data_IF_098213950701
#
_entry.id   IF_098213950701
#
_cell.length_a   1.000
_cell.length_b   1.000
_cell.length_c   1.000
_cell.angle_alpha   90.00
_cell.angle_beta   90.00
_cell.angle_gamma   90.00
#
_symmetry.space_group_name_H-M   'P 1'
#
loop_
_entity.id
_entity.type
_entity.pdbx_description
1 polymer ?
#
# COMPACT_ATOMS: atom_id res chain seq x y z
N UNK A 1 -9.33 75.41 41.52
CA UNK A 1 -9.04 76.26 40.68
C UNK A 1 -9.58 75.53 39.24
N UNK A 2 -11.02 75.92 39.43
CA UNK A 2 -11.55 76.28 37.67
C UNK A 2 -11.98 74.78 37.64
N UNK A 3 -12.86 74.17 37.30
CA UNK A 3 -14.36 73.63 36.89
C UNK A 3 -13.90 74.17 36.07
N UNK A 4 -14.86 73.28 34.59
CA UNK A 4 -15.70 73.15 33.85
C UNK A 4 -16.32 72.22 32.89
N UNK A 5 -17.64 72.17 33.00
CA UNK A 5 -18.33 71.09 32.19
C UNK A 5 -18.13 69.59 31.45
N UNK A 6 -18.53 68.55 31.89
CA UNK A 6 -19.79 68.25 31.84
C UNK A 6 -20.34 68.33 30.43
N UNK A 7 -20.94 67.04 30.36
CA UNK A 7 -22.75 67.02 29.15
C UNK A 7 -22.23 65.54 28.24
N UNK A 8 -22.27 64.59 27.76
CA UNK A 8 -23.86 63.89 28.42
C UNK A 8 -23.68 62.17 27.89
N UNK A 9 -24.48 61.66 28.40
CA UNK A 9 -24.49 60.07 28.34
C UNK A 9 -25.57 60.04 27.10
N UNK A 10 -26.38 58.61 27.29
CA UNK A 10 -26.19 57.51 27.11
C UNK A 10 -26.06 56.48 26.26
N UNK A 11 -26.19 54.91 26.49
CA UNK A 11 -27.21 53.85 26.05
C UNK A 11 -26.75 53.25 24.67
N UNK A 12 -26.58 52.01 23.93
CA UNK A 12 -27.30 51.05 24.51
C UNK A 12 -26.40 49.81 24.39
N UNK A 13 -27.41 49.16 25.68
CA UNK A 13 -26.57 47.59 26.04
C UNK A 13 -27.73 46.71 24.61
N UNK A 14 -27.17 46.35 24.04
CA UNK A 14 -27.80 44.88 23.75
C UNK A 14 -26.51 43.60 23.76
N UNK A 15 -27.11 43.10 25.01
CA UNK A 15 -26.82 41.26 25.21
C UNK A 15 -28.08 40.79 23.94
N UNK A 16 -27.05 39.79 23.09
CA UNK A 16 -27.56 38.32 22.78
C UNK A 16 -27.05 37.20 23.60
N UNK A 17 -27.62 36.29 24.26
CA UNK A 17 -27.34 35.29 24.91
C UNK A 17 -28.02 34.27 23.94
N UNK A 18 -27.57 33.16 23.77
CA UNK A 18 -28.29 31.99 23.54
C UNK A 18 -29.19 31.48 22.55
N UNK A 19 -29.22 31.03 21.06
CA UNK A 19 -30.64 30.52 21.01
C UNK A 19 -29.69 28.71 20.32
N UNK A 20 -30.38 27.32 21.50
CA UNK A 20 -30.36 26.23 21.27
C UNK A 20 -31.25 25.90 20.67
N UNK A 21 -31.33 25.09 19.20
CA UNK A 21 -32.57 24.63 18.75
C UNK A 21 -32.13 23.45 18.95
N UNK A 22 -33.10 22.76 19.84
CA UNK A 22 -33.56 21.23 20.08
C UNK A 22 -34.36 21.03 19.65
N UNK A 23 -34.35 20.42 18.59
CA UNK A 23 -35.54 19.57 17.70
C UNK A 23 -36.03 18.12 18.50
N UNK A 24 -37.13 17.43 18.97
CA UNK A 24 -37.19 16.14 19.06
C UNK A 24 -37.73 15.24 17.97
N UNK A 25 -37.47 14.04 17.47
CA UNK A 25 -38.52 12.98 17.18
C UNK A 25 -39.31 13.10 16.01
N UNK A 26 -39.41 12.62 15.34
CA UNK A 26 -40.85 11.61 14.91
C UNK A 26 -40.47 10.33 13.96
N UNK A 27 -40.31 9.38 14.21
CA UNK A 27 -41.06 8.04 12.83
C UNK A 27 -40.57 8.18 12.01
N UNK A 28 -39.39 7.10 11.21
CA UNK A 28 -39.56 6.19 10.28
C UNK A 28 -40.20 6.84 8.92
N UNK A 29 -39.09 7.04 8.02
CA UNK A 29 -38.93 6.24 6.65
C UNK A 29 -37.94 6.09 6.27
N UNK A 30 -37.01 4.86 6.50
CA UNK A 30 -35.83 4.57 5.38
C UNK A 30 -36.24 4.44 3.47
N UNK A 31 -35.37 5.40 3.54
CA UNK A 31 -35.51 5.42 1.79
C UNK A 31 -33.46 5.68 1.52
N UNK A 32 -33.46 4.67 0.73
CA UNK A 32 -31.78 4.50 0.53
C UNK A 32 -30.93 6.14 -0.03
N UNK A 33 -29.97 5.83 0.75
CA UNK A 33 -29.04 7.17 0.00
C UNK A 33 -27.52 6.51 -0.29
N UNK A 34 -27.84 5.78 -1.35
CA UNK A 34 -26.64 5.76 -2.26
C UNK A 34 -26.88 7.61 -3.06
N UNK A 35 -25.86 8.03 -2.35
CA UNK A 35 -26.01 9.95 -2.95
C UNK A 35 -24.88 9.83 -4.32
N UNK A 36 -25.50 9.79 -5.58
CA UNK A 36 -24.57 9.48 -6.79
C UNK A 36 -23.84 10.86 -6.90
N UNK A 37 -23.81 11.98 -6.07
CA UNK A 37 -23.14 12.91 -5.78
C UNK A 37 -21.82 13.20 -4.95
N UNK A 38 -21.52 12.33 -5.45
CA UNK A 38 -19.35 12.38 -4.75
C UNK A 38 -19.02 13.68 -5.38
N UNK A 39 -19.01 14.30 -4.52
CA UNK A 39 -18.21 16.13 -5.19
C UNK A 39 -16.50 15.47 -5.86
N UNK A 40 -17.34 16.39 -7.06
CA UNK A 40 -15.89 16.35 -8.47
C UNK A 40 -14.48 16.44 -7.50
N UNK A 41 -14.53 17.59 -6.86
CA UNK A 41 -13.27 17.92 -5.86
C UNK A 41 -12.76 16.70 -5.16
N UNK A 42 -13.71 16.10 -4.67
CA UNK A 42 -13.32 14.81 -3.88
C UNK A 42 -12.31 14.05 -4.69
N UNK A 43 -12.80 13.52 -5.34
CA UNK A 43 -12.40 12.42 -6.82
C UNK A 43 -11.15 12.93 -7.17
N UNK A 44 -11.41 14.62 -7.68
CA UNK A 44 -9.81 14.88 -8.02
C UNK A 44 -8.65 14.43 -7.12
N UNK A 45 -8.93 14.71 -5.87
CA UNK A 45 -8.05 14.76 -4.45
C UNK A 45 -7.57 13.23 -4.23
N UNK A 46 -8.51 12.07 -4.92
CA UNK A 46 -8.64 10.70 -4.49
C UNK A 46 -7.77 10.15 -5.64
N UNK A 47 -7.84 10.20 -6.91
CA UNK A 47 -7.05 10.59 -7.95
C UNK A 47 -5.53 10.97 -7.69
N UNK A 48 -4.72 11.80 -6.94
CA UNK A 48 -3.60 12.00 -6.43
C UNK A 48 -3.03 11.30 -5.46
N UNK A 49 -4.02 10.81 -4.88
CA UNK A 49 -3.35 9.42 -3.98
C UNK A 49 -3.63 7.86 -4.37
N UNK A 50 -3.99 7.78 -5.29
CA UNK A 50 -4.09 6.43 -5.58
C UNK A 50 -2.98 5.51 -5.37
N UNK A 51 -1.90 5.77 -5.08
CA UNK A 51 -0.86 4.86 -4.99
C UNK A 51 -1.12 4.57 -3.03
N UNK A 52 -1.48 5.28 -2.07
CA UNK A 52 -2.09 4.76 -0.96
C UNK A 52 -3.08 3.89 -0.79
N UNK A 53 -3.40 3.07 -2.21
CA UNK A 53 -4.42 2.21 -1.96
C UNK A 53 -3.74 0.71 -2.47
N UNK A 54 -2.36 0.98 -2.73
CA UNK A 54 -1.46 -0.51 -3.01
C UNK A 54 -0.85 -0.63 -1.64
N UNK A 55 -0.81 -2.11 -1.08
CA UNK A 55 -0.49 -2.01 0.36
C UNK A 55 1.02 -2.29 0.01
N UNK A 56 1.66 -1.67 1.37
CA UNK A 56 3.60 -2.21 1.35
C UNK A 56 3.68 -3.87 1.52
N UNK A 57 5.01 -4.10 0.57
CA UNK A 57 5.43 -5.04 1.05
C UNK A 57 5.34 -6.06 2.26
N UNK A 58 5.41 -5.28 3.84
CA UNK A 58 5.07 -5.48 5.19
C UNK A 58 3.83 -6.14 5.45
N UNK A 59 2.50 -4.89 4.54
CA UNK A 59 1.23 -5.08 4.71
C UNK A 59 0.83 -6.62 4.17
N UNK A 60 1.46 -6.83 2.71
CA UNK A 60 1.49 -8.16 2.06
C UNK A 60 1.61 -9.57 2.87
N UNK A 61 3.24 -9.25 3.77
CA UNK A 61 4.04 -9.78 4.52
C UNK A 61 2.94 -10.57 5.84
N UNK A 62 2.52 -9.74 6.40
CA UNK A 62 1.54 -9.27 7.82
C UNK A 62 0.59 -11.31 7.72
N UNK A 63 0.50 -11.91 7.36
CA UNK A 63 0.17 -13.14 7.57
C UNK A 63 1.44 -14.34 7.98
N UNK A 64 2.98 -13.46 7.51
CA UNK A 64 3.84 -14.51 8.11
C UNK A 64 3.74 -14.54 9.25
N UNK A 65 3.14 -13.77 9.87
CA UNK A 65 3.85 -13.57 11.83
C UNK A 65 3.09 -14.49 12.48
N UNK A 66 1.94 -14.79 11.75
CA UNK A 66 0.92 -15.41 12.30
C UNK A 66 0.95 -17.07 11.84
N UNK A 67 1.32 -17.28 10.90
CA UNK A 67 2.18 -18.73 10.05
C UNK A 67 2.68 -19.50 10.53
N UNK A 68 2.96 -20.84 10.31
CA UNK A 68 4.40 -21.98 10.88
C UNK A 68 4.91 -22.13 9.25
N UNK A 69 4.59 -20.54 8.30
CA UNK A 69 5.56 -20.44 6.92
C UNK A 69 7.81 -20.84 7.09
N UNK A 70 7.78 -21.66 6.22
CA UNK A 70 8.89 -21.85 6.03
C UNK A 70 10.02 -21.02 5.24
N UNK A 71 10.52 -20.39 5.79
CA UNK A 71 11.48 -19.20 4.84
C UNK A 71 12.40 -20.00 4.11
N UNK A 72 11.94 -19.61 2.68
CA UNK A 72 12.55 -19.77 1.26
C UNK A 72 14.04 -19.26 1.00
N UNK A 73 14.72 -18.79 0.91
CA UNK A 73 15.84 -17.96 0.66
C UNK A 73 16.68 -18.02 -0.92
N UNK A 74 15.71 -19.08 -1.93
CA UNK A 74 16.25 -18.96 -3.26
C UNK A 74 15.26 -18.58 -4.34
N UNK A 75 14.19 -18.29 -3.44
CA UNK A 75 12.53 -17.41 -4.66
C UNK A 75 13.39 -15.83 -4.17
N UNK A 76 14.05 -15.19 -3.20
CA UNK A 76 14.70 -14.40 -3.76
C UNK A 76 15.17 -13.37 -4.82
N UNK A 77 15.85 -11.99 -5.08
CA UNK A 77 16.49 -11.43 -6.22
C UNK A 77 17.87 -11.63 -5.79
N UNK A 78 18.61 -12.59 -6.33
CA UNK A 78 20.32 -12.52 -5.77
C UNK A 78 20.67 -10.97 -5.92
N UNK A 79 21.22 -10.53 -4.50
CA UNK A 79 21.80 -9.32 -4.45
C UNK A 79 22.73 -8.92 -5.45
N UNK A 80 24.07 -10.10 -5.88
CA UNK A 80 24.74 -9.77 -7.25
C UNK A 80 24.12 -9.43 -8.36
N UNK A 81 22.66 -9.08 -8.82
CA UNK A 81 22.14 -9.08 -9.73
C UNK A 81 21.93 -6.97 -10.14
N UNK A 82 22.64 -6.26 -8.79
CA UNK A 82 22.51 -5.29 -9.25
C UNK A 82 23.20 -4.40 -10.09
N UNK A 83 24.24 -5.13 -9.82
CA UNK A 83 25.30 -5.09 -11.73
C UNK A 83 24.62 -5.07 -12.88
N UNK A 84 23.66 -5.68 -12.82
CA UNK A 84 22.68 -5.51 -14.00
C UNK A 84 21.80 -4.82 -14.02
N UNK A 85 21.40 -3.90 -13.40
CA UNK A 85 20.59 -2.84 -13.78
C UNK A 85 21.23 -1.81 -14.03
N UNK A 86 20.90 -1.18 -15.44
CA UNK A 86 21.48 -0.39 -15.79
C UNK A 86 20.89 0.78 -16.25
N UNK A 87 19.43 0.62 -17.10
CA UNK A 87 18.31 2.06 -17.61
C UNK A 87 17.60 2.39 -16.38
N UNK A 88 17.52 3.35 -16.19
CA UNK A 88 16.39 4.02 -15.37
C UNK A 88 15.29 3.08 -14.40
N UNK A 89 14.08 2.37 -15.69
CA UNK A 89 13.19 1.67 -15.40
C UNK A 89 13.66 0.37 -14.39
N UNK A 90 14.41 -0.49 -15.23
CA UNK A 90 15.22 -1.87 -14.53
C UNK A 90 15.63 -0.90 -12.79
N UNK A 91 16.90 -0.39 -12.67
CA UNK A 91 16.64 0.11 -11.62
C UNK A 91 15.96 0.44 -9.88
N UNK A 92 14.69 1.65 -10.74
CA UNK A 92 13.31 1.51 -10.17
C UNK A 92 12.59 0.72 -9.59
N UNK A 93 11.77 -0.21 -10.80
CA UNK A 93 11.71 -1.60 -10.47
C UNK A 93 11.89 -2.07 -9.44
N UNK A 94 13.75 -2.95 -9.57
CA UNK A 94 14.08 -2.95 -8.63
C UNK A 94 14.36 -2.43 -7.49
N UNK A 95 14.87 -1.47 -7.29
CA UNK A 95 14.58 -1.19 -6.04
C UNK A 95 13.57 -1.58 -5.24
N UNK A 96 12.04 -1.08 -5.72
CA UNK A 96 10.81 -1.64 -5.53
C UNK A 96 11.32 -3.56 -4.83
N UNK A 97 11.57 -4.08 -6.31
CA UNK A 97 12.07 -5.54 -5.76
C UNK A 97 12.48 -5.78 -4.30
N UNK A 98 13.88 -5.22 -4.35
CA UNK A 98 14.82 -5.23 -3.28
C UNK A 98 14.27 -4.68 -1.92
N UNK A 99 13.66 -4.07 -1.73
CA UNK A 99 12.88 -3.35 -0.88
C UNK A 99 11.52 -4.33 -0.11
N UNK A 100 11.02 -4.96 -1.09
CA UNK A 100 9.87 -6.18 -0.77
C UNK A 100 10.49 -7.63 -0.44
N UNK A 101 11.89 -7.81 -0.86
CA UNK A 101 13.17 -8.80 -0.63
C UNK A 101 13.50 -8.60 1.02
N UNK A 102 14.14 -7.03 1.35
CA UNK A 102 14.04 -6.98 2.99
C UNK A 102 13.00 -6.94 3.41
N UNK A 103 11.89 -6.63 3.37
CA UNK A 103 10.74 -7.00 4.08
C UNK A 103 10.44 -8.25 3.94
N UNK A 104 10.41 -9.20 3.52
CA UNK A 104 10.27 -10.53 3.30
C UNK A 104 11.68 -11.48 4.50
N UNK A 105 12.62 -10.77 3.79
CA UNK A 105 14.09 -11.58 5.09
C UNK A 105 13.60 -10.99 6.60
N UNK A 106 12.91 -9.87 6.72
CA UNK A 106 12.96 -9.38 7.75
C UNK A 106 11.82 -9.44 8.88
N UNK A 107 11.20 -10.27 7.93
CA UNK A 107 10.10 -11.08 8.90
C UNK A 107 10.16 -12.00 8.99
N UNK A 108 10.84 -13.21 8.72
CA UNK A 108 11.93 -14.26 9.27
C UNK A 108 12.65 -14.33 9.85
N UNK A 109 13.30 -12.99 10.60
CA UNK A 109 14.86 -12.58 11.21
C UNK A 109 15.83 -13.13 10.77
N UNK A 110 15.90 -13.06 9.38
CA UNK A 110 16.80 -13.62 8.77
C UNK A 110 18.30 -12.00 8.98
N UNK A 111 18.63 -11.29 9.92
CA UNK A 111 19.63 -9.92 10.28
C UNK A 111 20.58 -10.04 9.43
N UNK A 112 21.53 -10.86 8.79
CA UNK A 112 22.78 -10.88 8.06
C UNK A 112 21.82 -11.06 6.81
N UNK A 113 21.04 -11.47 6.30
CA UNK A 113 20.45 -11.57 4.84
C UNK A 113 19.45 -9.66 5.00
N UNK A 114 18.74 -9.30 5.38
CA UNK A 114 18.35 -8.24 5.86
C UNK A 114 19.23 -6.47 5.87
N UNK A 115 20.24 -6.78 6.34
CA UNK A 115 21.82 -6.37 6.19
C UNK A 115 22.41 -6.14 4.73
N UNK A 116 22.45 -7.16 4.21
CA UNK A 116 22.96 -7.22 2.10
C UNK A 116 21.58 -6.49 1.89
N UNK A 117 20.25 -7.09 2.02
CA UNK A 117 19.11 -6.38 1.49
C UNK A 117 19.27 -5.15 1.28
N UNK A 118 19.48 -4.36 2.40
CA UNK A 118 19.09 -3.09 2.92
C UNK A 118 20.85 -2.56 1.82
N UNK A 119 21.45 -2.92 2.03
CA UNK A 119 23.03 -2.45 1.60
C UNK A 119 22.48 -2.36 0.01
N UNK A 120 21.72 -3.26 -0.63
CA UNK A 120 21.42 -3.34 -1.88
C UNK A 120 20.41 -1.96 -2.36
N UNK A 121 19.65 -1.70 -1.46
CA UNK A 121 18.29 -0.96 -1.41
C UNK A 121 19.23 0.47 -1.48
N UNK A 122 19.70 0.66 -0.32
CA UNK A 122 20.91 1.96 -0.12
C UNK A 122 21.44 2.29 -1.78
N UNK A 123 22.52 1.31 -2.01
CA UNK A 123 23.17 1.57 -3.55
C UNK A 123 22.37 1.83 -4.40
N UNK A 124 21.54 1.45 -4.50
CA UNK A 124 20.33 1.31 -5.80
C UNK A 124 19.38 2.93 -5.19
N UNK A 125 19.13 3.43 -4.24
CA UNK A 125 18.97 4.80 -4.01
C UNK A 125 19.76 5.91 -4.34
N UNK A 126 21.26 5.77 -4.40
CA UNK A 126 22.09 6.69 -4.84
C UNK A 126 22.01 6.71 -6.33
N UNK A 127 21.59 5.47 -6.81
CA UNK A 127 21.77 5.81 -8.45
C UNK A 127 20.31 6.01 -9.21
N UNK A 128 19.74 5.93 -8.39
CA UNK A 128 18.05 6.50 -8.82
C UNK A 128 18.19 8.23 -7.68
N UNK A 129 19.13 8.42 -7.40
CA UNK A 129 18.99 9.99 -7.16
C UNK A 129 17.77 9.81 -5.72
N UNK A 130 17.79 9.20 -5.13
CA UNK A 130 16.47 9.03 -3.89
C UNK A 130 17.46 9.01 -2.45
N UNK A 131 18.82 9.38 -2.45
CA UNK A 131 19.78 8.70 -1.18
C UNK A 131 19.71 10.02 -0.02
N UNK A 132 19.27 10.63 -0.44
CA UNK A 132 18.59 12.07 0.87
C UNK A 132 17.80 10.96 1.67
N UNK A 133 16.80 10.58 1.55
CA UNK A 133 15.97 9.59 2.23
C UNK A 133 16.91 8.65 2.98
N UNK A 134 18.14 8.38 3.01
CA UNK A 134 18.81 7.39 3.66
C UNK A 134 20.04 8.19 4.56
N UNK A 135 19.46 8.95 5.67
CA UNK A 135 20.22 9.81 5.92
C UNK A 135 20.83 9.29 7.34
N UNK A 136 21.69 10.03 7.88
CA UNK A 136 22.84 9.11 8.91
C UNK A 136 21.74 8.96 10.53
N UNK A 137 20.96 9.34 10.52
CA UNK A 137 19.78 9.17 11.38
C UNK A 137 19.03 7.84 11.08
N UNK A 138 18.64 7.60 9.80
CA UNK A 138 18.16 6.20 9.60
C UNK A 138 18.92 4.94 9.42
N UNK A 139 20.44 5.33 9.08
CA UNK A 139 21.42 4.24 8.66
C UNK A 139 22.04 3.83 10.42
N UNK A 140 21.81 5.19 11.25
CA UNK A 140 22.07 4.54 12.52
C UNK A 140 21.05 3.76 13.28
N UNK A 141 19.53 4.37 13.17
CA UNK A 141 18.60 3.64 13.50
C UNK A 141 18.67 1.87 13.05
N UNK A 142 19.46 1.39 11.94
CA UNK A 142 19.56 0.60 11.87
C UNK A 142 20.97 -0.26 12.46
N UNK A 143 22.03 0.45 11.72
CA UNK A 143 23.39 -0.27 12.50
C UNK A 143 23.02 -0.38 14.01
N UNK A 144 22.08 0.21 14.86
CA UNK A 144 22.03 -0.03 16.14
C UNK A 144 21.34 -1.02 16.41
N UNK A 145 20.21 -1.75 15.12
CA UNK A 145 19.74 -2.85 16.11
C UNK A 145 20.50 -4.36 16.18
N UNK A 146 20.30 -4.80 17.12
CA UNK A 146 20.98 -5.55 17.73
C UNK A 146 20.06 -6.85 17.85
N UNK A 147 19.71 -7.78 17.39
CA UNK A 147 19.21 -9.36 17.45
C UNK A 147 17.65 -8.57 18.00
N UNK A 148 16.47 -7.65 17.31
CA UNK A 148 15.27 -7.20 17.55
C UNK A 148 14.66 -7.39 16.30
N UNK A 149 14.48 -8.43 16.23
CA UNK A 149 13.18 -8.80 15.26
C UNK A 149 11.91 -7.66 14.74
N UNK A 150 11.38 -7.31 16.07
CA UNK A 150 10.59 -6.41 15.75
C UNK A 150 10.86 -4.87 15.60
N UNK A 151 12.15 -4.70 16.18
CA UNK A 151 12.43 -3.33 15.61
C UNK A 151 13.32 -3.19 14.09
N UNK A 152 13.50 -4.26 13.11
CA UNK A 152 14.28 -4.48 12.44
C UNK A 152 13.17 -4.41 10.66
N UNK A 153 11.79 -5.08 10.96
CA UNK A 153 10.69 -5.23 10.38
C UNK A 153 10.20 -3.20 10.34
N UNK A 154 10.15 -3.36 11.79
CA UNK A 154 9.70 -1.62 11.85
C UNK A 154 10.33 -0.47 11.00
N UNK A 155 11.81 -0.49 11.39
CA UNK A 155 12.27 -0.11 10.92
C UNK A 155 12.83 0.12 9.16
N UNK A 156 12.73 -0.84 8.60
CA UNK A 156 12.24 -1.15 6.91
C UNK A 156 11.30 -0.78 6.62
N UNK A 157 10.19 -1.07 7.60
CA UNK A 157 8.70 -0.50 7.10
C UNK A 157 8.92 1.54 6.70
N UNK A 158 9.13 2.08 8.15
CA UNK A 158 9.05 3.56 8.38
C UNK A 158 9.94 4.07 7.63
N UNK A 159 10.97 3.59 7.04
CA UNK A 159 12.06 3.26 5.70
C UNK A 159 11.57 3.66 4.45
N UNK A 160 10.49 2.71 3.97
CA UNK A 160 9.64 2.16 2.90
C UNK A 160 8.57 3.79 2.73
N UNK A 161 7.82 3.51 3.69
CA UNK A 161 7.14 5.02 3.95
C UNK A 161 7.99 6.25 3.78
N UNK A 162 9.04 6.36 4.51
CA UNK A 162 9.69 7.51 4.52
C UNK A 162 10.19 7.53 2.43
N UNK A 163 10.95 6.78 2.27
CA UNK A 163 10.90 7.00 0.21
C UNK A 163 10.06 7.13 -0.31
N UNK A 164 8.83 6.86 -0.02
CA UNK A 164 6.90 6.89 -0.52
C UNK A 164 6.93 8.27 -0.32
N UNK A 165 6.89 9.01 0.15
CA UNK A 165 6.41 10.18 1.10
C UNK A 165 7.57 11.40 0.64
N UNK A 166 8.61 10.69 0.28
CA UNK A 166 9.85 11.78 -0.46
C UNK A 166 9.24 11.40 -1.51
N UNK A 167 9.23 10.68 -2.24
CA UNK A 167 9.10 10.92 -4.08
C UNK A 167 7.73 11.58 -4.13
N UNK A 168 6.56 11.19 -3.30
CA UNK A 168 5.27 11.98 -3.54
C UNK A 168 5.91 13.72 -3.17
N UNK A 169 6.42 14.08 -2.18
CA UNK A 169 6.60 15.56 -2.05
C UNK A 169 7.71 16.10 -3.18
N UNK A 170 8.28 15.47 -3.85
CA UNK A 170 9.31 15.88 -4.57
C UNK A 170 9.01 16.03 -6.09
N UNK A 171 7.59 15.38 -6.40
CA UNK A 171 7.02 15.29 -7.44
C UNK A 171 7.18 14.06 -8.57
N UNK A 172 7.86 13.59 -7.93
CA UNK A 172 8.66 12.14 -8.62
C UNK A 172 7.79 11.02 -8.84
N UNK A 173 6.55 11.36 -9.70
CA UNK A 173 5.05 10.35 -9.46
C UNK A 173 5.68 9.14 -10.16
N UNK A 174 6.81 9.65 -11.61
CA UNK A 174 7.02 8.26 -12.42
C UNK A 174 7.82 7.23 -11.62
N UNK A 175 9.08 7.99 -10.90
CA UNK A 175 10.01 6.36 -10.13
C UNK A 175 8.81 6.50 -9.12
N UNK A 176 7.94 6.96 -8.16
CA UNK A 176 7.20 6.39 -7.23
C UNK A 176 6.24 5.07 -7.80
N UNK A 177 5.54 5.17 -9.07
CA UNK A 177 5.01 4.52 -9.50
C UNK A 177 5.69 2.92 -10.24
N UNK A 178 7.12 3.43 -10.43
CA UNK A 178 8.06 2.59 -11.10
C UNK A 178 8.31 1.18 -9.63
N UNK A 179 8.35 2.10 -8.87
CA UNK A 179 8.81 1.68 -6.93
C UNK A 179 7.89 0.83 -6.51
N UNK A 180 6.66 1.50 -6.59
CA UNK A 180 5.20 0.72 -5.90
C UNK A 180 5.03 -0.48 -6.90
N UNK A 181 5.33 -0.48 -7.82
CA UNK A 181 5.05 -1.63 -8.93
C UNK A 181 6.35 -3.12 -8.55
N UNK A 182 7.65 -2.80 -8.88
CA UNK A 182 8.48 -3.65 -8.38
C UNK A 182 7.68 -3.86 -6.98
N UNK A 183 7.86 -3.27 -5.88
CA UNK A 183 7.48 -3.63 -4.65
C UNK A 183 6.60 -4.83 -4.56
N UNK A 184 5.37 -4.57 -5.09
CA UNK A 184 4.28 -5.13 -5.20
C UNK A 184 4.15 -6.47 -6.21
N UNK A 185 4.79 -6.73 -7.42
CA UNK A 185 5.25 -7.40 -8.13
C UNK A 185 6.05 -8.64 -7.35
N UNK A 186 7.18 -8.35 -7.27
CA UNK A 186 7.68 -9.11 -5.44
C UNK A 186 7.13 -9.94 -4.53
N UNK A 187 6.63 -8.88 -3.95
CA UNK A 187 5.47 -8.98 -2.82
C UNK A 187 4.55 -10.50 -2.95
N UNK A 188 3.86 -10.01 -4.51
CA UNK A 188 2.77 -11.37 -4.96
C UNK A 188 3.94 -12.63 -5.22
N UNK A 189 4.66 -12.39 -5.58
CA UNK A 189 5.83 -13.50 -6.51
C UNK A 189 6.30 -14.36 -4.86
N UNK A 190 6.73 -13.17 -3.87
CA UNK A 190 6.93 -14.03 -2.86
C UNK A 190 6.15 -14.86 -2.30
N UNK A 191 4.82 -14.51 -2.26
CA UNK A 191 3.33 -15.23 -1.32
C UNK A 191 2.96 -16.05 -1.84
N UNK A 192 2.81 -15.74 -3.38
CA UNK A 192 2.54 -17.13 -4.06
C UNK A 192 3.94 -18.38 -4.13
N UNK A 193 4.51 -18.53 -3.98
CA UNK A 193 5.95 -19.09 -3.81
C UNK A 193 6.00 -19.55 -2.22
N UNK A 194 5.63 -18.50 -1.32
CA UNK A 194 5.32 -19.48 -0.08
C UNK A 194 3.76 -20.68 0.01
N UNK A 195 3.19 -20.42 -0.72
CA UNK A 195 2.07 -21.35 -0.37
C UNK A 195 2.38 -22.52 -1.67
N UNK A 196 2.67 -23.42 -0.64
CA UNK A 196 2.97 -24.87 -1.02
C UNK A 196 1.93 -25.68 -2.05
N UNK A 197 0.58 -25.72 -1.58
CA UNK A 197 -0.39 -26.12 -1.81
C UNK A 197 -1.83 -25.27 -1.84
N UNK A 198 -2.35 -25.13 -2.45
CA UNK A 198 -3.39 -24.46 -2.90
C UNK A 198 -4.47 -24.68 -1.54
N UNK A 199 -5.12 -24.12 -1.08
CA UNK A 199 -6.21 -24.07 0.12
C UNK A 199 -7.15 -23.47 -0.22
N UNK A 200 -8.27 -23.08 -0.65
CA UNK A 200 -9.86 -22.57 -0.81
C UNK A 200 -9.77 -21.64 0.76
N UNK A 201 -9.89 -20.06 0.58
CA UNK A 201 -10.01 -19.74 1.72
C UNK A 201 -8.92 -19.64 2.96
N UNK A 202 -8.14 -20.10 2.81
CA UNK A 202 -6.67 -19.78 3.54
C UNK A 202 -6.16 -18.23 3.28
N UNK A 203 -6.01 -17.75 4.48
CA UNK A 203 -5.70 -16.13 4.86
C UNK A 203 -4.85 -15.50 3.61
N UNK A 204 -3.51 -16.48 3.34
CA UNK A 204 -2.88 -16.05 2.22
C UNK A 204 -3.49 -16.49 0.56
N UNK A 205 -3.94 -17.22 0.37
CA UNK A 205 -5.12 -17.34 -1.13
C UNK A 205 -5.61 -16.17 -0.49
N UNK A 206 -6.50 -15.61 0.34
CA UNK A 206 -7.03 -14.55 0.63
C UNK A 206 -6.48 -13.45 0.28
N UNK A 207 -5.72 -13.00 0.91
CA UNK A 207 -4.64 -12.06 0.64
C UNK A 207 -4.47 -11.85 -0.95
N UNK A 208 -4.20 -12.50 -1.63
CA UNK A 208 -4.04 -12.91 -3.27
C UNK A 208 -4.95 -12.17 -3.61
N UNK A 209 -6.70 -13.23 -3.33
CA UNK A 209 -7.51 -12.62 -4.40
C UNK A 209 -7.56 -11.26 -3.93
N UNK A 210 -8.07 -10.70 -2.71
CA UNK A 210 -7.99 -9.71 -2.55
C UNK A 210 -7.35 -8.37 -2.93
N UNK A 211 -6.04 -8.87 -4.10
CA UNK A 211 -4.90 -7.90 -4.88
C UNK A 211 -5.90 -7.45 -6.29
N UNK A 212 -7.19 -8.45 -6.38
CA UNK A 212 -8.06 -7.63 -7.76
C UNK A 212 -8.30 -6.69 -7.49
N UNK A 213 -8.50 -5.66 -6.65
CA UNK A 213 -8.75 -3.98 -6.19
C UNK A 213 -7.46 -3.38 -6.50
N UNK A 214 -6.39 -4.01 -5.66
CA UNK A 214 -5.24 -2.95 -5.53
C UNK A 214 -4.63 -3.28 -6.99
N UNK A 215 -4.38 -4.61 -8.19
CA UNK A 215 -3.88 -4.19 -9.41
C UNK A 215 -4.99 -3.36 -10.71
N UNK A 216 -6.19 -3.18 -10.02
CA UNK A 216 -6.70 -1.99 -10.54
C UNK A 216 -6.27 -0.43 -10.33
N UNK A 217 -6.14 -0.17 -9.18
CA UNK A 217 -5.77 0.69 -8.58
C UNK A 217 -4.65 1.04 -8.89
N UNK A 218 -3.38 0.23 -9.22
CA UNK A 218 -2.36 -0.11 -9.71
C UNK A 218 -1.66 0.70 -10.95
N UNK A 219 -2.86 0.03 -12.11
CA UNK A 219 -2.65 0.16 -13.30
C UNK A 219 -3.55 1.07 -13.48
N UNK A 220 -4.60 1.77 -12.67
CA UNK A 220 -4.95 3.17 -12.84
C UNK A 220 -4.01 4.48 -12.50
N UNK A 221 -2.95 4.15 -11.74
CA UNK A 221 -2.04 5.34 -11.39
C UNK A 221 -0.95 4.76 -12.09
N UNK A 222 -0.84 3.70 -13.06
CA UNK A 222 0.58 3.62 -14.08
C UNK A 222 -0.24 4.48 -15.18
N UNK A 223 -1.20 4.58 -15.15
CA UNK A 223 -1.70 5.07 -16.83
C UNK A 223 -2.10 6.67 -16.90
N UNK A 224 -2.24 7.31 -15.98
CA UNK A 224 -1.76 8.61 -14.81
C UNK A 224 -0.58 9.09 -15.64
N UNK A 225 0.48 8.07 -15.61
CA UNK A 225 1.66 8.82 -16.10
C UNK A 225 1.95 7.75 -16.95
N UNK A 226 1.21 7.38 -18.19
CA UNK A 226 1.32 6.88 -19.37
C UNK A 226 2.30 7.49 -20.09
N UNK A 227 2.20 9.24 -20.31
CA UNK A 227 2.92 9.90 -21.07
C UNK A 227 4.82 9.22 -21.43
N UNK A 228 4.97 8.50 -20.00
CA UNK A 228 6.33 8.45 -20.09
C UNK A 228 6.33 6.59 -20.88
N UNK A 229 7.74 6.58 -21.43
CA UNK A 229 7.67 4.95 -22.00
C UNK A 229 8.19 3.82 -20.90
N UNK A 230 8.92 4.27 -19.87
CA UNK A 230 9.32 3.15 -19.01
C UNK A 230 7.68 2.86 -18.31
N UNK A 231 6.87 3.57 -18.01
CA UNK A 231 6.04 3.32 -17.72
C UNK A 231 4.78 2.40 -18.41
N UNK A 232 4.95 2.83 -19.65
CA UNK A 232 3.75 2.59 -20.94
C UNK A 232 4.73 0.85 -21.12
N UNK A 233 6.01 0.58 -20.83
CA UNK A 233 6.50 -1.14 -20.99
C UNK A 233 5.90 -1.63 -19.88
N UNK A 234 6.09 -1.08 -18.48
CA UNK A 234 5.25 -1.38 -17.42
C UNK A 234 3.83 -1.56 -17.81
N UNK A 235 3.04 -1.01 -17.75
CA UNK A 235 1.95 -1.31 -18.30
C UNK A 235 1.36 -2.32 -19.25
N UNK A 236 2.36 -2.60 -20.41
CA UNK A 236 2.31 -3.63 -20.99
C UNK A 236 2.51 -5.04 -20.13
N UNK A 237 3.50 -5.04 -19.25
CA UNK A 237 4.33 -6.13 -18.92
C UNK A 237 2.91 -6.78 -17.98
N UNK A 238 2.28 -5.76 -16.95
CA UNK A 238 1.15 -6.34 -16.00
C UNK A 238 -0.38 -6.88 -16.89
N UNK A 239 -0.55 -5.87 -18.28
CA UNK A 239 -1.69 -6.69 -18.72
C UNK A 239 -2.22 -7.75 -18.78
N UNK A 240 -1.20 -9.02 -18.62
CA UNK A 240 -1.94 -10.23 -18.93
C UNK A 240 -2.16 -10.51 -16.88
N UNK A 241 -1.71 -10.07 -16.38
CA UNK A 241 -1.53 -10.41 -15.02
C UNK A 241 -2.78 -10.10 -14.43
N UNK A 242 -3.38 -8.60 -14.67
CA UNK A 242 -4.37 -7.58 -14.48
C UNK A 242 -5.38 -8.64 -15.11
N UNK A 243 -5.78 -9.04 -16.44
CA UNK A 243 -6.94 -10.23 -17.04
C UNK A 243 -6.99 -11.44 -16.10
N UNK A 244 -5.79 -12.02 -15.48
CA UNK A 244 -5.75 -12.79 -14.61
C UNK A 244 -6.98 -12.51 -13.30
N UNK A 245 -6.37 -11.01 -12.92
CA UNK A 245 -7.48 -11.01 -11.55
C UNK A 245 -8.65 -10.57 -11.83
N UNK A 246 -8.97 -9.87 -12.99
CA UNK A 246 -10.46 -9.46 -13.68
C UNK A 246 -11.43 -10.56 -13.42
N UNK A 247 -10.44 -11.97 -14.01
CA UNK A 247 -11.79 -13.24 -13.69
C UNK A 247 -11.90 -13.74 -12.72
N UNK A 248 -11.22 -13.25 -11.72
CA UNK A 248 -11.42 -13.82 -10.09
C UNK A 248 -13.16 -13.46 -9.58
N UNK A 249 -13.82 -14.18 -8.85
CA UNK A 249 -15.33 -13.84 -8.76
C UNK A 249 -15.62 -12.89 -7.95
N UNK A 250 -16.56 -12.18 -7.75
CA UNK A 250 -17.54 -11.24 -6.68
C UNK A 250 -18.57 -12.39 -6.03
N UNK A 251 -17.94 -13.32 -4.82
CA UNK A 251 -19.18 -13.84 -4.07
C UNK A 251 -19.85 -12.60 -2.99
N UNK A 252 -21.51 -12.42 -3.33
CA UNK A 252 -21.92 -11.67 -2.10
C UNK A 252 -22.22 -12.68 -0.91
N UNK A 253 -21.47 -12.21 0.30
CA UNK A 253 -21.60 -12.84 1.19
C UNK A 253 -23.29 -12.55 1.84
N UNK A 254 -24.01 -12.89 1.89
CA UNK A 254 -25.00 -12.91 2.56
C UNK A 254 -25.06 -12.86 4.04
N UNK A 255 -25.37 -11.49 4.92
CA UNK A 255 -25.50 -11.47 6.48
C UNK A 255 -25.91 -12.73 7.29
N UNK A 256 -25.09 -13.65 7.85
CA UNK A 256 -25.58 -14.47 8.46
C UNK A 256 -26.57 -13.82 9.61
N UNK A 257 -27.88 -14.37 9.67
CA UNK A 257 -29.17 -14.35 10.81
C UNK A 257 -28.45 -14.59 12.30
N UNK A 258 -27.27 -14.36 12.67
CA UNK A 258 -27.07 -14.45 14.04
C UNK A 258 -27.92 -13.32 14.95
N UNK A 259 -28.76 -14.21 15.37
CA UNK A 259 -29.90 -14.19 16.38
C UNK A 259 -28.91 -13.70 17.94
N UNK A 260 -28.39 -13.13 18.19
CA UNK A 260 -27.53 -12.73 19.48
C UNK A 260 -27.62 -11.24 19.58
N UNK A 261 -28.61 -10.80 19.75
CA UNK A 261 -28.88 -9.40 20.85
C UNK A 261 -27.57 -8.86 21.49
N UNK A 262 -26.20 -8.65 20.75
CA UNK A 262 -25.56 -7.49 21.53
C UNK A 262 -24.71 -6.32 20.79
N UNK A 263 -26.14 -5.14 20.89
CA UNK A 263 -25.65 -3.50 20.14
C UNK A 263 -24.35 -3.67 20.66
N UNK A 264 -23.29 -3.40 20.25
CA UNK A 264 -22.02 -1.75 19.65
C UNK A 264 -21.04 -2.49 18.61
N UNK A 265 -21.43 -3.98 17.60
CA UNK A 265 -20.17 -4.10 16.69
C UNK A 265 -21.34 -3.58 15.15
N UNK A 266 -20.96 -2.41 14.82
CA UNK A 266 -20.95 -2.36 13.18
C UNK A 266 -20.09 -2.66 12.45
N UNK A 267 -20.10 -4.09 11.91
CA UNK A 267 -19.04 -4.01 10.93
C UNK A 267 -19.29 -3.67 9.56
N UNK A 268 -18.72 -2.48 9.57
CA UNK A 268 -18.04 -2.13 7.93
C UNK A 268 -17.61 -2.81 7.17
N UNK A 269 -17.97 -3.55 6.37
CA UNK A 269 -17.07 -4.11 5.27
C UNK A 269 -17.68 -5.63 4.92
N UNK A 270 -18.82 -6.07 4.97
CA UNK A 270 -18.78 -7.49 5.45
C UNK A 270 -19.60 -8.39 4.28
N UNK A 271 -20.05 -7.33 2.73
CA UNK A 271 -21.02 -8.06 2.23
C UNK A 271 -20.47 -8.69 0.52
N UNK A 272 -19.02 -8.71 0.54
CA UNK A 272 -18.95 -9.39 -0.89
C UNK A 272 -17.00 -10.18 -0.29
N UNK A 273 -17.09 -11.10 -1.02
CA UNK A 273 -15.59 -11.87 -1.08
C UNK A 273 -15.16 -12.23 -2.33
N UNK A 274 -13.59 -11.46 -2.48
CA UNK A 274 -13.38 -12.34 -3.74
C UNK A 274 -12.38 -13.68 -3.71
N UNK A 275 -13.11 -14.80 -5.24
CA UNK A 275 -12.82 -15.64 -4.96
C UNK A 275 -11.82 -16.14 -5.58
N UNK A 276 -10.90 -16.83 -5.41
CA UNK A 276 -9.26 -17.32 -6.68
C UNK A 276 -9.66 -18.74 -6.42
N UNK A 277 -10.07 -19.71 -7.67
CA UNK A 277 -9.86 -20.73 -7.84
C UNK A 277 -8.64 -21.50 -7.81
N UNK A 278 -7.92 -22.82 -7.77
CA UNK A 278 -7.04 -23.32 -7.87
C UNK A 278 -6.30 -23.20 -9.31
N UNK A 279 -6.62 -23.26 -10.52
CA UNK A 279 -6.24 -22.89 -11.68
C UNK A 279 -6.23 -21.43 -12.09
N UNK A 280 -6.99 -20.71 -11.29
CA UNK A 280 -6.61 -19.10 -11.27
C UNK A 280 -5.28 -18.63 -10.77
N UNK A 281 -5.10 -19.53 -9.30
CA UNK A 281 -3.68 -19.27 -8.29
C UNK A 281 -2.73 -19.74 -8.89
N UNK A 282 -2.82 -20.70 -9.79
CA UNK A 282 -1.06 -21.52 -10.88
C UNK A 282 -1.14 -20.37 -11.54
N UNK A 283 -2.68 -19.69 -12.76
CA UNK A 283 -2.10 -19.43 -13.89
C UNK A 283 -1.31 -17.49 -13.27
N UNK A 284 -1.77 -17.27 -12.20
CA UNK A 284 -1.23 -16.14 -10.98
C UNK A 284 0.26 -16.38 -10.85
N UNK A 285 0.49 -17.47 -10.59
CA UNK A 285 1.84 -17.65 -9.79
C UNK A 285 2.57 -18.01 -11.14
N UNK A 286 2.13 -18.55 -12.32
CA UNK A 286 3.13 -18.42 -13.59
C UNK A 286 3.23 -17.28 -13.92
N UNK A 287 2.34 -16.50 -13.99
CA UNK A 287 2.54 -14.94 -14.69
C UNK A 287 3.09 -14.04 -14.15
N UNK A 288 2.72 -14.17 -12.72
CA UNK A 288 4.11 -12.92 -11.78
C UNK A 288 5.52 -13.62 -12.00
N UNK A 289 5.47 -14.78 -11.87
CA UNK A 289 7.30 -15.17 -12.01
C UNK A 289 7.94 -15.17 -13.51
N UNK A 290 6.95 -15.08 -14.80
CA UNK A 290 7.27 -14.60 -16.00
C UNK A 290 7.20 -12.73 -16.10
N UNK A 291 7.00 -12.29 -15.18
CA UNK A 291 7.11 -10.55 -15.18
C UNK A 291 8.41 -10.43 -14.81
N UNK A 292 8.42 -10.66 -13.14
CA UNK A 292 9.38 -10.84 -12.38
C UNK A 292 10.62 -10.96 -12.78
N UNK A 293 10.46 -12.16 -13.44
CA UNK A 293 11.69 -12.74 -14.51
C UNK A 293 12.03 -12.11 -15.62
N UNK A 294 11.30 -11.04 -15.93
CA UNK A 294 11.60 -10.11 -16.95
C UNK A 294 12.29 -8.70 -17.14
N UNK A 295 11.86 -8.59 -15.17
CA UNK A 295 12.55 -7.18 -14.29
C UNK A 295 13.87 -7.60 -14.25
N UNK A 296 14.12 -8.76 -13.40
CA UNK A 296 15.44 -9.07 -12.57
C UNK A 296 16.06 -10.10 -13.80
N UNK A 297 15.82 -10.61 -14.63
CA UNK A 297 16.77 -10.83 -15.40
C UNK A 297 17.05 -10.43 -16.63
N UNK A 298 16.49 -10.11 -17.28
CA UNK A 298 16.53 -9.24 -18.73
C UNK A 298 16.97 -7.96 -18.61
N UNK A 299 17.90 -7.00 -17.42
CA UNK A 299 18.57 -5.85 -17.79
C UNK A 299 20.15 -6.29 -17.95
#
# INVERSE_FOLDING_TARGET
>A
MDSLFKIIKPLVFIFFMMGIVSCDNSGNNSDDIFDDNLDEGFIKEVESQTYYLIPSPEGLFSFIKDGDLKYLKDILNPTENIDKYIDTRSKELNFGIYSADLAYVSSFNKYQESVDYLSTVRTLSDEIGISAVFDENLIGRIDNIIDDQDSLLKVTSDSYFSIVRYLESSNRKKSLALIVTGGWIESIYVVTNLIDAYKPGSDAVQLLADQKLVVSNLMSYLDQNKSDDNIQRTINDLKNLQKIYESFEIEKIEPEENNTSDSDKIVVGGSAKIIMTEEQFIALKKEIAVIRNKITKNS
#
